data_IF_230009859229
#
_entry.id   IF_230009859229
#
_cell.length_a   1.000
_cell.length_b   1.000
_cell.length_c   1.000
_cell.angle_alpha   90.00
_cell.angle_beta   90.00
_cell.angle_gamma   90.00
#
_symmetry.space_group_name_H-M   'P 1'
#
loop_
_entity.id
_entity.type
_entity.pdbx_description
1 polymer ?
#
# COMPACT_ATOMS: atom_id res chain seq x y z
N UNK A 1 -38.59 83.63 -23.20
CA UNK A 1 -39.70 83.02 -22.53
C UNK A 1 -39.32 81.18 -23.40
N UNK A 2 -39.21 80.37 -23.06
CA UNK A 2 -38.87 79.91 -21.59
C UNK A 2 -38.01 78.66 -21.19
N UNK A 3 -37.21 78.49 -20.10
CA UNK A 3 -36.16 77.70 -20.05
C UNK A 3 -36.80 77.05 -18.73
N UNK A 4 -36.57 75.61 -18.25
CA UNK A 4 -35.51 74.79 -18.79
C UNK A 4 -36.09 73.33 -19.06
N UNK A 5 -36.53 71.89 -19.43
CA UNK A 5 -35.28 71.46 -18.88
C UNK A 5 -35.13 69.62 -19.96
N UNK A 6 -33.74 69.26 -20.25
CA UNK A 6 -32.86 67.76 -19.24
C UNK A 6 -34.39 66.87 -19.67
N UNK A 7 -33.84 65.61 -20.40
CA UNK A 7 -33.12 64.93 -20.85
C UNK A 7 -33.49 63.63 -22.05
N UNK A 8 -32.34 63.60 -22.64
CA UNK A 8 -33.11 62.44 -23.64
C UNK A 8 -33.05 60.91 -22.99
N UNK A 9 -33.63 60.56 -22.56
CA UNK A 9 -33.82 58.68 -22.47
C UNK A 9 -35.25 58.69 -22.05
N UNK A 10 -36.42 58.03 -23.17
CA UNK A 10 -36.95 57.39 -23.36
C UNK A 10 -37.70 56.44 -24.28
N UNK A 11 -36.88 56.33 -25.56
CA UNK A 11 -36.96 55.94 -26.48
C UNK A 11 -36.41 54.23 -26.93
N UNK A 12 -36.68 53.62 -26.34
CA UNK A 12 -36.76 52.09 -26.43
C UNK A 12 -37.40 51.67 -25.41
N UNK A 13 -39.26 50.86 -26.22
CA UNK A 13 -39.33 50.13 -25.40
C UNK A 13 -39.63 48.74 -26.14
N UNK A 14 -39.87 47.52 -25.62
CA UNK A 14 -40.54 46.52 -26.21
C UNK A 14 -39.24 45.91 -27.06
N UNK A 15 -38.74 44.84 -26.77
CA UNK A 15 -38.29 43.99 -27.04
C UNK A 15 -38.22 42.70 -25.79
N UNK A 16 -39.18 42.08 -25.29
CA UNK A 16 -39.25 41.51 -24.21
C UNK A 16 -38.37 40.41 -24.31
N UNK A 17 -38.41 38.98 -23.62
CA UNK A 17 -37.14 37.66 -23.94
C UNK A 17 -36.48 36.97 -24.65
N UNK A 18 -35.32 38.11 -24.49
CA UNK A 18 -34.03 37.45 -24.74
C UNK A 18 -32.85 37.09 -23.90
N UNK A 19 -32.95 37.04 -22.47
CA UNK A 19 -32.50 36.50 -21.58
C UNK A 19 -32.41 35.30 -21.84
N UNK A 20 -30.85 35.17 -22.37
CA UNK A 20 -30.69 33.73 -22.51
C UNK A 20 -30.21 32.93 -21.25
N UNK A 21 -31.35 32.54 -21.02
CA UNK A 21 -30.93 31.09 -19.64
C UNK A 21 -29.88 30.60 -20.28
N UNK A 22 -28.98 30.59 -19.32
CA UNK A 22 -27.55 30.12 -19.58
C UNK A 22 -28.29 28.83 -18.60
N UNK A 23 -28.43 27.69 -19.32
CA UNK A 23 -28.73 26.14 -18.77
C UNK A 23 -27.83 26.30 -17.30
N UNK A 24 -28.77 26.15 -16.24
CA UNK A 24 -28.05 25.64 -15.35
C UNK A 24 -26.54 24.75 -15.24
N UNK A 25 -25.59 24.76 -15.57
CA UNK A 25 -24.83 23.71 -15.17
C UNK A 25 -24.57 23.84 -14.57
N UNK A 26 -25.02 22.70 -13.57
CA UNK A 26 -25.03 22.28 -12.31
C UNK A 26 -23.46 22.25 -11.46
N UNK A 27 -23.43 23.98 -11.22
CA UNK A 27 -22.15 24.34 -10.21
C UNK A 27 -22.54 23.30 -9.01
N UNK A 28 -21.75 22.34 -8.65
CA UNK A 28 -22.14 21.58 -6.91
C UNK A 28 -21.24 22.49 -6.19
N UNK A 29 -21.53 22.63 -5.01
CA UNK A 29 -21.57 22.86 -3.85
C UNK A 29 -19.92 22.49 -3.37
N UNK A 30 -19.21 23.56 -2.98
CA UNK A 30 -17.89 23.34 -2.71
C UNK A 30 -17.75 22.23 -1.56
N UNK A 31 -17.33 21.40 -2.27
CA UNK A 31 -17.24 19.93 -1.27
C UNK A 31 -16.11 20.22 0.02
N UNK A 32 -15.98 19.33 0.74
CA UNK A 32 -15.09 19.50 1.85
C UNK A 32 -13.51 18.50 1.55
N UNK A 33 -12.35 18.98 2.20
CA UNK A 33 -11.42 17.84 1.73
C UNK A 33 -11.38 16.12 1.98
N UNK A 34 -10.93 15.45 1.00
CA UNK A 34 -11.10 13.91 0.89
C UNK A 34 -12.48 13.66 0.46
N UNK A 35 -13.20 14.42 -0.40
CA UNK A 35 -14.65 14.20 -1.06
C UNK A 35 -14.51 14.73 -2.33
N UNK A 36 -15.92 14.14 -3.08
CA UNK A 36 -15.79 14.40 -4.51
C UNK A 36 -17.22 15.04 -4.77
N UNK A 37 -17.35 15.71 -5.62
CA UNK A 37 -19.15 15.63 -6.37
C UNK A 37 -19.86 14.48 -6.81
N UNK A 38 -20.49 14.87 -6.96
CA UNK A 38 -21.50 12.96 -7.45
C UNK A 38 -22.89 14.44 -8.23
N UNK A 39 -23.33 14.51 -9.37
CA UNK A 39 -24.58 14.65 -10.16
C UNK A 39 -24.61 15.53 -10.05
N UNK A 40 -23.75 16.79 -9.50
CA UNK A 40 -24.02 18.23 -9.94
C UNK A 40 -24.46 18.66 -8.52
N UNK A 41 -24.87 17.77 -7.54
CA UNK A 41 -26.00 18.36 -6.39
C UNK A 41 -25.21 17.96 -5.04
N UNK A 42 -24.65 16.86 -4.73
CA UNK A 42 -24.32 16.47 -3.48
C UNK A 42 -22.17 15.50 -3.73
N UNK A 43 -21.83 16.48 -2.37
CA UNK A 43 -21.18 15.62 -2.37
C UNK A 43 -20.88 14.30 -1.74
N UNK A 44 -19.70 12.85 -2.18
CA UNK A 44 -19.30 12.35 -1.15
C UNK A 44 -18.14 11.64 -0.55
N UNK A 45 -17.71 11.18 0.40
CA UNK A 45 -16.38 11.25 0.94
C UNK A 45 -15.31 10.10 -0.65
N UNK A 46 -14.07 10.26 -0.58
CA UNK A 46 -13.42 9.75 -1.41
C UNK A 46 -13.37 8.23 -1.33
N UNK A 47 -12.93 7.10 -1.84
CA UNK A 47 -13.03 6.02 -1.73
C UNK A 47 -11.42 6.00 -0.62
N UNK A 48 -11.65 4.92 0.62
CA UNK A 48 -10.93 4.95 1.47
C UNK A 48 -11.65 5.69 2.48
N UNK A 49 -12.30 6.65 2.80
CA UNK A 49 -12.85 7.57 3.43
C UNK A 49 -14.07 7.83 4.05
N UNK A 50 -14.85 7.84 5.33
CA UNK A 50 -15.94 8.02 5.84
C UNK A 50 -16.30 9.41 5.96
N UNK A 51 -17.85 9.83 6.61
CA UNK A 51 -18.13 10.52 6.97
C UNK A 51 -18.06 10.67 8.27
N UNK A 52 -18.15 11.47 8.67
CA UNK A 52 -18.04 11.50 10.46
C UNK A 52 -19.68 11.58 11.31
N UNK A 53 -20.65 12.36 10.06
CA UNK A 53 -21.96 11.63 10.29
C UNK A 53 -22.88 10.77 9.88
N UNK A 54 -21.54 9.81 9.19
CA UNK A 54 -22.36 8.61 8.45
C UNK A 54 -23.28 8.84 7.37
N UNK A 55 -23.18 10.45 7.01
CA UNK A 55 -23.84 10.13 5.49
C UNK A 55 -22.90 9.80 4.69
N UNK A 56 -23.56 8.49 3.31
CA UNK A 56 -23.03 8.78 2.23
C UNK A 56 -22.77 10.16 1.12
N UNK A 57 -24.01 10.67 1.45
CA UNK A 57 -24.64 12.10 0.35
C UNK A 57 -24.51 13.10 1.49
N UNK A 58 -23.50 14.17 0.94
CA UNK A 58 -24.06 15.43 1.78
C UNK A 58 -23.93 16.66 1.47
N UNK A 59 -24.72 17.90 1.17
CA UNK A 59 -24.75 18.72 0.45
C UNK A 59 -24.11 20.17 1.24
N UNK A 60 -23.46 20.18 2.34
CA UNK A 60 -23.11 21.28 3.22
C UNK A 60 -21.36 20.65 3.26
N UNK A 61 -20.66 22.37 3.86
CA UNK A 61 -19.05 21.95 3.15
C UNK A 61 -18.46 21.89 4.43
N UNK A 62 -19.22 21.66 5.71
CA UNK A 62 -18.95 21.15 7.30
C UNK A 62 -18.86 19.25 7.41
N UNK A 63 -19.42 18.56 6.42
CA UNK A 63 -18.96 17.79 6.80
C UNK A 63 -17.64 16.59 6.65
N UNK A 64 -17.06 16.39 7.27
CA UNK A 64 -15.65 15.66 7.49
C UNK A 64 -15.50 14.10 6.99
N UNK A 65 -14.37 14.40 6.17
CA UNK A 65 -13.99 12.65 5.47
C UNK A 65 -12.80 11.76 6.28
N UNK A 66 -13.21 11.28 6.74
CA UNK A 66 -12.22 10.78 7.85
C UNK A 66 -11.37 9.64 7.19
N UNK A 67 -10.41 9.05 7.47
CA UNK A 67 -9.98 7.90 6.96
C UNK A 67 -10.46 6.31 7.58
N UNK A 68 -10.29 5.78 7.18
CA UNK A 68 -11.46 4.42 7.47
C UNK A 68 -9.69 3.73 7.61
N UNK A 69 -9.44 3.27 8.79
CA UNK A 69 -9.13 1.49 9.47
C UNK A 69 -9.34 0.96 9.19
N UNK A 70 -9.17 0.09 7.51
CA UNK A 70 -9.44 -1.41 7.24
C UNK A 70 -8.70 -2.15 8.03
N UNK A 71 -7.60 -2.01 8.78
CA UNK A 71 -7.04 -2.86 9.77
C UNK A 71 -7.37 -3.53 10.85
N UNK A 72 -8.59 -2.42 11.35
CA UNK A 72 -9.29 -2.67 12.43
C UNK A 72 -10.82 -2.67 12.47
N UNK A 73 -10.89 -3.06 13.55
CA UNK A 73 -13.30 -3.53 13.54
C UNK A 73 -13.52 -2.34 12.74
N UNK A 74 -14.43 -2.27 12.24
CA UNK A 74 -15.21 -3.26 11.78
C UNK A 74 -15.23 -4.32 10.67
N UNK A 75 -13.48 -3.95 9.80
CA UNK A 75 -13.59 -4.47 9.02
C UNK A 75 -11.79 -5.56 8.92
N UNK A 76 -11.70 -5.29 9.88
CA UNK A 76 -10.17 -5.97 10.43
C UNK A 76 -9.51 -6.82 9.10
N UNK A 77 -9.29 -6.25 8.09
CA UNK A 77 -8.74 -6.87 7.50
C UNK A 77 -7.74 -7.84 7.33
N UNK A 78 -7.51 -9.24 7.12
CA UNK A 78 -6.94 -10.24 7.08
C UNK A 78 -5.06 -10.43 6.05
N UNK A 79 -4.68 -10.13 6.37
CA UNK A 79 -3.54 -10.02 5.45
C UNK A 79 -2.85 -11.32 5.05
N UNK A 80 -2.99 -12.73 5.75
CA UNK A 80 -2.46 -13.56 5.63
C UNK A 80 -1.04 -14.04 6.61
N UNK A 81 -0.80 -15.11 6.65
CA UNK A 81 0.24 -15.51 7.49
C UNK A 81 1.65 -15.09 7.34
N UNK A 82 2.29 -15.02 8.42
CA UNK A 82 3.29 -13.79 8.86
C UNK A 82 3.57 -12.43 7.84
N UNK A 83 1.96 -11.70 7.71
CA UNK A 83 1.63 -10.52 7.35
C UNK A 83 1.57 -9.43 8.74
N UNK A 84 1.33 -8.42 8.53
CA UNK A 84 0.40 -6.93 9.59
C UNK A 84 -0.04 -6.29 8.30
N UNK A 85 -1.33 -5.75 8.72
CA UNK A 85 -2.11 -5.03 8.20
C UNK A 85 -1.19 -3.24 8.79
N UNK A 86 -1.02 -2.41 7.33
CA UNK A 86 -0.74 -1.15 8.16
C UNK A 86 -1.59 -0.41 7.36
N UNK A 87 -2.34 0.67 7.86
CA UNK A 87 -3.17 1.54 7.58
C UNK A 87 -2.68 2.91 7.14
N UNK A 88 -3.16 3.63 5.68
CA UNK A 88 -2.83 4.77 5.41
C UNK A 88 -3.38 5.35 4.97
N UNK A 89 -2.93 7.00 4.64
CA UNK A 89 -4.17 7.83 4.39
C UNK A 89 -4.78 7.29 3.39
N UNK A 90 -6.34 6.98 2.96
CA UNK A 90 -6.82 6.38 1.81
C UNK A 90 -7.08 5.08 1.52
N UNK A 91 -6.19 4.04 2.60
CA UNK A 91 -5.93 2.45 1.84
C UNK A 91 -5.14 2.03 3.17
N UNK A 92 -5.16 0.75 2.73
CA UNK A 92 -4.06 -0.23 3.63
C UNK A 92 -3.33 -0.71 2.87
N UNK A 93 -2.19 -1.45 3.50
CA UNK A 93 -0.90 -2.15 2.73
C UNK A 93 -1.19 -3.16 3.63
N UNK A 94 -1.00 -4.50 3.40
CA UNK A 94 0.04 -5.71 3.61
C UNK A 94 1.47 -5.50 4.08
N UNK A 95 1.97 -5.58 4.89
CA UNK A 95 3.68 -6.28 5.12
C UNK A 95 4.05 -7.25 5.32
N UNK A 96 4.40 -7.62 4.87
CA UNK A 96 5.26 -9.26 5.29
C UNK A 96 6.01 -9.00 6.48
N UNK A 97 6.13 -9.59 7.40
CA UNK A 97 6.94 -9.92 8.82
C UNK A 97 8.17 -10.11 8.63
N UNK A 98 9.37 -9.29 8.90
CA UNK A 98 11.05 -9.60 8.95
C UNK A 98 11.14 -11.02 8.95
N UNK A 99 12.13 -10.78 7.79
CA UNK A 99 12.59 -12.20 7.28
C UNK A 99 11.49 -13.26 6.49
N UNK A 100 10.64 -12.50 5.81
CA UNK A 100 9.13 -13.32 4.47
C UNK A 100 9.36 -12.00 3.94
N UNK A 101 8.95 -12.56 2.34
CA UNK A 101 8.76 -11.53 1.18
C UNK A 101 8.05 -12.08 0.26
N UNK A 102 7.46 -11.36 -0.66
CA UNK A 102 6.47 -11.78 -2.02
C UNK A 102 7.24 -12.62 -2.55
N UNK A 103 6.64 -13.59 -3.58
CA UNK A 103 7.80 -14.25 -5.28
C UNK A 103 7.97 -13.52 -5.45
N UNK A 104 7.52 -12.05 -6.09
CA UNK A 104 8.01 -11.16 -6.62
C UNK A 104 9.30 -10.43 -6.38
N UNK A 105 9.67 -10.57 -4.74
CA UNK A 105 10.87 -10.14 -4.08
C UNK A 105 10.17 -8.95 -3.05
N UNK A 106 8.97 -8.37 -2.75
CA UNK A 106 8.76 -7.34 -2.79
C UNK A 106 8.21 -7.89 -1.08
N UNK A 107 8.13 -6.44 -0.48
CA UNK A 107 7.52 -6.96 1.01
C UNK A 107 6.48 -6.48 0.91
N UNK A 108 5.38 -5.54 0.55
CA UNK A 108 4.34 -4.65 0.58
C UNK A 108 3.41 -5.19 -0.62
N UNK A 109 2.24 -5.46 0.29
CA UNK A 109 1.42 -5.19 -0.96
C UNK A 109 -0.15 -5.22 -0.97
N UNK A 110 -1.38 -4.69 -1.61
CA UNK A 110 -2.49 -4.07 -1.30
C UNK A 110 -3.62 -5.32 -1.23
N UNK A 111 -3.68 -6.04 -1.76
CA UNK A 111 -4.55 -7.21 -2.20
C UNK A 111 -4.55 -8.11 -0.94
N UNK A 112 -5.54 -8.53 0.04
CA UNK A 112 -5.76 -9.05 1.08
C UNK A 112 -6.10 -10.15 0.11
N UNK A 113 -6.11 -10.93 -0.76
CA UNK A 113 -5.86 -12.29 -1.28
C UNK A 113 -4.79 -13.15 -1.90
N UNK A 114 -3.28 -11.88 -1.99
CA UNK A 114 -2.27 -12.40 -2.28
C UNK A 114 -1.38 -12.97 -1.43
N UNK A 115 -2.60 -13.39 -0.30
CA UNK A 115 -1.58 -14.10 0.89
C UNK A 115 -0.63 -15.26 1.13
N UNK A 116 0.66 -14.50 0.33
CA UNK A 116 1.71 -15.30 0.11
C UNK A 116 3.11 -15.25 0.72
N UNK A 117 3.49 -14.24 1.84
CA UNK A 117 4.89 -14.69 2.49
C UNK A 117 5.45 -15.18 2.40
N UNK A 118 6.28 -15.46 1.90
CA UNK A 118 7.22 -16.94 1.92
C UNK A 118 8.80 -16.49 2.86
N UNK A 119 9.25 -17.18 3.52
CA UNK A 119 10.34 -17.44 4.37
C UNK A 119 12.00 -16.89 3.53
N UNK A 120 12.52 -15.40 3.52
CA UNK A 120 13.87 -15.02 3.13
C UNK A 120 14.90 -15.54 3.34
N UNK A 121 15.62 -16.76 2.88
CA UNK A 121 16.86 -16.91 3.18
C UNK A 121 17.87 -15.92 3.54
N UNK A 122 18.10 -15.43 4.50
CA UNK A 122 19.20 -14.29 4.64
C UNK A 122 20.52 -15.06 4.94
N UNK A 123 21.59 -14.89 3.83
CA UNK A 123 22.37 -15.74 3.94
C UNK A 123 23.40 -14.53 4.51
N UNK A 124 24.49 -14.67 5.43
CA UNK A 124 25.45 -14.22 6.01
C UNK A 124 26.91 -14.95 5.93
N UNK A 125 27.43 -14.34 5.10
CA UNK A 125 28.97 -15.12 5.08
C UNK A 125 29.88 -14.35 6.23
N UNK A 126 30.26 -15.19 6.86
CA UNK A 126 31.39 -14.76 7.51
C UNK A 126 33.02 -15.51 7.01
N UNK A 127 33.42 -14.88 6.45
CA UNK A 127 34.70 -14.96 5.69
C UNK A 127 35.63 -14.46 7.00
N UNK A 128 36.36 -15.53 7.43
CA UNK A 128 37.38 -15.21 8.53
C UNK A 128 38.47 -15.25 8.24
N UNK A 129 39.40 -13.85 8.12
CA UNK A 129 40.82 -13.43 7.15
C UNK A 129 41.90 -14.48 7.54
N UNK A 130 41.64 -15.48 8.31
CA UNK A 130 42.85 -16.17 9.18
C UNK A 130 43.02 -17.29 9.05
N UNK A 131 41.79 -18.20 8.51
CA UNK A 131 41.84 -20.04 7.91
C UNK A 131 40.83 -20.19 6.36
N UNK A 132 41.61 -21.05 5.76
CA UNK A 132 40.70 -21.25 4.68
C UNK A 132 39.05 -21.83 5.13
N UNK A 133 38.34 -21.46 5.96
CA UNK A 133 36.96 -22.09 6.18
C UNK A 133 35.90 -21.20 5.81
N UNK A 134 35.06 -21.18 4.79
CA UNK A 134 34.56 -20.55 4.78
C UNK A 134 32.81 -20.90 5.44
N UNK A 135 32.70 -20.15 6.64
CA UNK A 135 31.21 -20.23 7.66
C UNK A 135 30.55 -19.53 6.74
N UNK A 136 29.44 -19.84 6.73
CA UNK A 136 28.28 -19.12 6.19
C UNK A 136 27.03 -19.32 6.83
N UNK A 137 26.11 -18.66 7.53
CA UNK A 137 25.04 -18.86 8.25
C UNK A 137 24.38 -18.18 7.05
N UNK A 138 23.23 -19.37 7.36
CA UNK A 138 21.66 -19.43 6.77
C UNK A 138 20.64 -18.92 7.55
N UNK A 139 20.02 -17.88 7.86
CA UNK A 139 18.73 -17.22 8.58
C UNK A 139 18.17 -17.18 7.96
N UNK A 140 16.98 -18.32 8.38
CA UNK A 140 15.28 -18.03 7.85
C UNK A 140 14.47 -17.68 9.48
N UNK A 141 13.22 -17.02 9.19
CA UNK A 141 12.55 -16.92 10.53
C UNK A 141 12.07 -18.04 11.69
N UNK A 142 12.07 -19.40 10.96
CA UNK A 142 12.23 -20.02 11.91
C UNK A 142 13.51 -21.10 12.71
N UNK A 143 14.65 -20.77 11.43
CA UNK A 143 15.55 -21.89 11.30
C UNK A 143 17.08 -20.92 11.49
N UNK A 144 17.52 -21.73 11.82
CA UNK A 144 19.25 -21.23 11.67
C UNK A 144 20.25 -22.29 11.43
N UNK A 145 21.09 -22.26 9.78
CA UNK A 145 22.00 -22.96 9.93
C UNK A 145 23.23 -22.92 9.36
N UNK A 146 24.08 -23.05 10.36
CA UNK A 146 25.79 -23.02 10.46
C UNK A 146 25.83 -23.98 9.27
N UNK A 147 26.84 -23.45 8.31
CA UNK A 147 27.51 -24.37 7.44
C UNK A 147 29.23 -24.08 7.53
N UNK A 148 29.67 -25.35 7.69
CA UNK A 148 31.13 -25.65 7.57
C UNK A 148 31.53 -26.49 6.48
N UNK A 149 31.93 -25.46 5.42
CA UNK A 149 33.28 -26.23 4.44
C UNK A 149 34.30 -26.53 4.71
N UNK A 150 34.62 -27.43 4.74
CA UNK A 150 36.43 -28.29 4.98
C UNK A 150 37.08 -29.00 3.70
N UNK A 151 37.16 -28.66 2.95
CA UNK A 151 37.71 -28.98 1.80
C UNK A 151 36.59 -28.98 0.49
N UNK A 152 37.10 -29.64 -0.78
CA UNK A 152 36.72 -29.87 -1.78
C UNK A 152 35.92 -31.43 -1.41
N UNK A 153 34.90 -31.38 -1.09
CA UNK A 153 34.19 -32.69 -0.83
C UNK A 153 32.86 -33.42 0.45
N UNK A 154 32.49 -32.12 1.69
CA UNK A 154 31.59 -32.25 2.39
C UNK A 154 31.51 -31.03 2.45
N UNK A 155 29.90 -31.06 3.00
CA UNK A 155 29.69 -29.41 4.09
C UNK A 155 28.65 -30.67 4.91
N UNK A 156 29.36 -30.14 6.07
CA UNK A 156 28.57 -30.24 7.10
C UNK A 156 27.26 -29.17 7.98
N UNK A 157 26.69 -29.21 8.35
CA UNK A 157 25.73 -28.45 8.72
C UNK A 157 25.16 -28.35 10.36
N UNK A 158 24.98 -27.32 11.12
CA UNK A 158 23.60 -27.18 12.04
C UNK A 158 22.27 -26.75 11.63
N UNK A 159 21.55 -27.48 12.13
CA UNK A 159 20.35 -26.65 11.93
C UNK A 159 19.87 -26.73 13.55
N UNK A 160 18.93 -25.78 13.62
CA UNK A 160 18.62 -25.08 14.87
C UNK A 160 17.64 -24.51 14.80
N UNK A 161 16.32 -25.41 15.53
CA UNK A 161 14.96 -25.29 14.79
C UNK A 161 14.15 -25.63 16.42
N UNK A 162 13.76 -23.96 16.59
CA UNK A 162 13.33 -23.49 18.28
C UNK A 162 13.92 -24.58 19.42
N UNK A 163 15.36 -24.03 19.42
CA UNK A 163 16.65 -24.40 20.05
C UNK A 163 17.21 -25.57 20.26
N UNK A 164 16.32 -26.64 19.23
CA UNK A 164 16.56 -28.01 19.65
C UNK A 164 17.81 -27.97 18.37
N UNK A 165 19.42 -28.68 18.38
CA UNK A 165 20.26 -28.63 17.80
C UNK A 165 20.42 -29.92 17.03
N UNK A 166 20.36 -29.84 15.73
CA UNK A 166 20.27 -31.45 14.86
C UNK A 166 21.58 -30.89 13.96
N UNK A 167 22.83 -31.83 13.79
CA UNK A 167 23.93 -32.37 13.01
C UNK A 167 23.70 -32.68 11.72
N UNK A 168 23.69 -32.46 10.39
CA UNK A 168 23.51 -32.47 9.30
C UNK A 168 24.86 -32.82 8.38
N UNK A 169 25.32 -33.88 7.12
CA UNK A 169 26.39 -33.65 6.73
C UNK A 169 26.00 -34.55 5.58
N UNK A 170 26.03 -33.67 4.24
CA UNK A 170 26.62 -34.32 3.07
C UNK A 170 27.76 -34.07 1.90
N UNK A 171 28.19 -35.16 1.88
CA UNK A 171 29.30 -35.95 1.17
C UNK A 171 29.15 -35.72 -0.23
N UNK A 172 29.82 -35.10 -1.14
CA UNK A 172 29.74 -34.60 -2.77
C UNK A 172 30.70 -35.64 -3.17
N UNK A 173 30.39 -36.51 -4.26
CA UNK A 173 31.37 -37.13 -5.06
C UNK A 173 32.10 -36.36 -6.08
N UNK A 174 33.60 -35.91 -6.05
CA UNK A 174 34.23 -35.48 -7.06
C UNK A 174 33.76 -35.94 -8.47
N UNK A 175 33.02 -34.66 -9.08
CA UNK A 175 32.80 -35.16 -10.57
C UNK A 175 34.27 -34.66 -11.52
N UNK A 176 34.60 -36.55 -11.77
CA UNK A 176 36.02 -36.95 -12.43
C UNK A 176 35.56 -36.80 -13.89
N UNK A 177 35.20 -35.38 -14.19
CA UNK A 177 35.18 -35.38 -15.58
C UNK A 177 35.21 -33.99 -16.55
N UNK A 178 36.85 -33.48 -16.28
CA UNK A 178 37.55 -32.84 -17.18
C UNK A 178 38.31 -33.80 -18.13
N UNK A 179 38.34 -34.09 -19.56
CA UNK A 179 38.00 -34.68 -20.63
C UNK A 179 39.00 -33.27 -20.85
N UNK A 180 40.47 -33.17 -21.47
CA UNK A 180 41.26 -32.38 -22.00
C UNK A 180 40.36 -32.32 -23.61
#
# INVERSE_FOLDING_TARGET
MQEPSLLPELCILLSLSGVVFQKAEGTCPPCSQNSFCVNDTYCTCNPGYTSQSGQKFFTFPLEICQDIDECKPPFGIYCGSHAKCQNVEGSFYCHCNIGYKLLSGDTQFKNSNENTCRSKKILVFFVFLTSFLIFSLSLTPEKIFFVVGTECGSISWKEIDNGKRRKKSKKFRKITGLRR
#
